data_IF_423475480297
#
_entry.id   IF_423475480297
#
_cell.length_a   1.000
_cell.length_b   1.000
_cell.length_c   1.000
_cell.angle_alpha   90.00
_cell.angle_beta   90.00
_cell.angle_gamma   90.00
#
_symmetry.space_group_name_H-M   'P 1'
#
loop_
_entity.id
_entity.type
_entity.pdbx_description
1 polymer ?
#
# COMPACT_ATOMS: atom_id res chain seq x y z
N UNK A 1 7.02 -2.84 24.06
CA UNK A 1 6.95 -3.20 22.99
C UNK A 1 5.54 -4.04 22.87
N UNK A 2 5.00 -5.07 23.69
CA UNK A 2 3.98 -5.72 24.19
C UNK A 2 3.07 -4.48 24.28
N UNK A 3 2.86 -3.90 25.32
CA UNK A 3 2.25 -2.73 25.39
C UNK A 3 1.44 -2.11 24.04
N UNK A 4 2.58 -1.59 23.32
CA UNK A 4 2.13 -0.59 22.43
C UNK A 4 1.51 -1.64 20.77
N UNK A 5 2.05 -3.14 20.82
CA UNK A 5 1.53 -4.28 20.03
C UNK A 5 -0.30 -4.07 20.36
N UNK A 6 -0.67 -4.11 21.34
CA UNK A 6 -2.06 -4.44 22.14
C UNK A 6 -2.51 -3.37 21.67
N UNK A 7 -2.12 -1.93 21.68
CA UNK A 7 -3.12 -0.75 20.74
C UNK A 7 -2.82 -0.92 19.84
N UNK A 8 -2.11 -1.02 18.72
CA UNK A 8 -2.40 -1.88 17.58
C UNK A 8 -3.28 -2.72 17.19
N UNK A 9 -3.44 -4.09 17.96
CA UNK A 9 -4.57 -4.73 17.97
C UNK A 9 -5.68 -4.01 17.93
N UNK A 10 -5.82 -3.16 19.15
CA UNK A 10 -7.03 -2.33 19.48
C UNK A 10 -7.39 -1.21 18.55
N UNK A 11 -6.60 -1.02 17.84
CA UNK A 11 -6.76 0.19 16.67
C UNK A 11 -7.36 -0.82 15.16
N UNK A 12 -6.27 -1.77 14.91
CA UNK A 12 -7.19 -2.85 14.08
C UNK A 12 -8.51 -3.36 14.47
N UNK A 13 -9.26 -3.39 15.03
CA UNK A 13 -10.51 -3.96 15.86
C UNK A 13 -11.41 -2.93 15.50
N UNK A 14 -10.98 -1.33 15.60
CA UNK A 14 -11.77 -0.50 15.47
C UNK A 14 -11.63 0.20 13.75
N UNK A 15 -10.59 0.58 13.74
CA UNK A 15 -10.64 0.89 11.98
C UNK A 15 -10.29 -0.24 10.46
N UNK A 16 -10.44 -1.67 11.22
CA UNK A 16 -10.40 -3.05 10.25
C UNK A 16 -9.42 -3.15 9.36
N UNK A 17 -8.40 -2.28 9.84
CA UNK A 17 -6.38 -2.11 9.45
C UNK A 17 -5.91 -1.58 10.39
N UNK A 18 -3.90 -2.05 10.42
CA UNK A 18 -3.25 -1.62 10.50
C UNK A 18 -2.43 -0.23 9.99
N UNK A 19 -3.33 0.48 9.43
CA UNK A 19 -2.73 1.88 8.89
C UNK A 19 -2.63 3.27 9.51
N UNK A 20 -2.02 3.14 11.02
CA UNK A 20 -1.68 4.31 11.71
C UNK A 20 -1.41 5.24 11.27
N UNK A 21 -1.85 6.69 10.88
CA UNK A 21 -1.35 7.53 10.65
C UNK A 21 0.42 8.21 11.88
N UNK A 22 0.95 8.71 10.93
CA UNK A 22 1.84 9.11 11.88
C UNK A 22 1.87 9.79 12.83
N UNK A 23 0.39 10.80 12.65
CA UNK A 23 -0.32 12.23 13.38
C UNK A 23 -0.97 11.41 13.64
N UNK A 24 -1.24 10.46 14.53
CA UNK A 24 -2.54 9.49 15.01
C UNK A 24 -3.03 10.93 15.83
N UNK A 25 -4.18 11.59 15.98
CA UNK A 25 -4.28 12.48 17.08
C UNK A 25 -4.68 11.49 18.61
N UNK A 26 -5.20 10.60 18.42
CA UNK A 26 -5.81 9.60 19.37
C UNK A 26 -4.84 9.12 20.33
N UNK A 27 -3.71 8.48 19.22
CA UNK A 27 -2.39 8.14 20.13
C UNK A 27 -1.17 8.66 19.06
N UNK A 28 -0.63 9.49 19.68
CA UNK A 28 0.50 9.97 19.05
C UNK A 28 1.82 9.13 19.13
N UNK A 29 1.66 8.40 20.25
CA UNK A 29 3.05 7.69 20.18
C UNK A 29 2.65 6.21 19.39
N UNK A 30 1.56 5.34 18.91
CA UNK A 30 1.30 4.48 18.33
C UNK A 30 1.76 4.97 16.81
N UNK A 31 1.29 5.57 16.54
CA UNK A 31 1.92 6.68 15.37
C UNK A 31 3.01 6.66 15.21
N UNK A 32 3.84 7.04 15.92
CA UNK A 32 5.73 7.11 15.91
C UNK A 32 6.03 5.82 15.78
N UNK A 33 5.71 4.63 17.32
CA UNK A 33 6.15 3.65 17.08
C UNK A 33 6.01 3.00 15.53
N UNK A 34 4.55 2.71 15.21
CA UNK A 34 4.74 2.13 13.49
C UNK A 34 5.37 2.85 12.71
N UNK A 35 5.51 3.89 12.47
CA UNK A 35 6.53 4.29 11.60
C UNK A 35 8.18 4.06 12.09
N UNK A 36 8.79 3.36 13.76
CA UNK A 36 9.59 3.38 13.95
C UNK A 36 9.64 1.64 13.27
N UNK A 37 8.72 0.54 13.68
CA UNK A 37 8.99 -0.85 13.16
C UNK A 37 8.41 -0.82 12.15
N UNK A 38 8.21 0.02 11.09
CA UNK A 38 8.31 0.18 9.23
C UNK A 38 9.97 0.46 8.96
N UNK A 39 10.37 1.25 9.59
CA UNK A 39 11.93 1.54 9.44
C UNK A 39 13.05 0.32 10.10
N UNK A 40 12.65 -0.51 11.05
CA UNK A 40 13.22 -1.27 11.77
C UNK A 40 13.20 -2.34 10.28
N UNK A 41 12.84 -2.78 10.12
CA UNK A 41 11.98 -3.50 9.09
C UNK A 41 12.82 -3.10 7.85
N UNK A 42 12.87 -2.34 7.23
CA UNK A 42 13.51 -1.72 6.21
C UNK A 42 14.86 -1.56 6.50
N UNK A 43 15.55 -1.56 7.34
CA UNK A 43 16.97 -1.78 7.86
C UNK A 43 17.13 -3.20 8.39
N UNK A 44 16.31 -3.79 7.85
CA UNK A 44 16.60 -5.43 8.64
C UNK A 44 17.28 -5.66 9.89
N UNK A 45 16.66 -4.42 10.82
CA UNK A 45 17.00 -4.72 12.57
C UNK A 45 15.88 -4.65 13.37
N UNK A 46 15.12 -5.45 12.51
CA UNK A 46 13.54 -5.73 13.37
C UNK A 46 13.84 -7.41 13.91
N UNK A 47 13.35 -7.54 15.15
CA UNK A 47 13.63 -8.84 15.57
C UNK A 47 12.57 -9.55 15.07
N UNK A 48 13.10 -10.94 14.57
CA UNK A 48 12.41 -12.37 14.53
C UNK A 48 11.18 -11.93 14.52
N UNK A 49 11.03 -12.61 16.30
CA UNK A 49 9.78 -12.83 17.08
C UNK A 49 8.85 -11.68 16.69
N UNK A 50 9.18 -10.62 16.67
CA UNK A 50 8.57 -9.21 16.43
C UNK A 50 8.21 -8.95 14.93
N UNK A 51 8.40 -9.59 14.02
CA UNK A 51 8.21 -9.78 12.96
C UNK A 51 7.31 -10.51 12.81
N UNK A 52 6.79 -11.60 12.96
CA UNK A 52 6.23 -12.82 13.12
C UNK A 52 5.22 -11.93 13.99
N UNK A 53 4.94 -11.75 14.84
CA UNK A 53 4.04 -11.11 15.80
C UNK A 53 3.42 -10.08 15.02
N UNK A 54 3.76 -8.80 14.35
CA UNK A 54 3.25 -8.19 13.33
C UNK A 54 2.62 -8.50 12.33
N UNK A 55 3.19 -10.01 11.40
CA UNK A 55 2.90 -10.44 10.26
C UNK A 55 1.30 -11.24 10.57
N UNK A 56 1.58 -11.82 11.88
CA UNK A 56 0.18 -12.48 12.66
C UNK A 56 -0.97 -11.51 12.75
N UNK A 57 -1.25 -10.53 12.63
CA UNK A 57 -1.84 -9.48 12.54
C UNK A 57 -1.96 -8.46 11.08
N UNK A 58 -1.81 -9.22 10.22
CA UNK A 58 -1.59 -8.58 8.57
C UNK A 58 -1.35 -7.07 8.70
N UNK A 59 -0.04 -7.20 9.54
CA UNK A 59 0.86 -5.70 9.62
C UNK A 59 1.11 -5.59 8.32
N UNK A 60 1.01 -3.90 7.55
CA UNK A 60 1.14 -3.61 6.70
C UNK A 60 2.69 -3.03 6.83
N UNK A 61 3.49 -3.25 6.41
CA UNK A 61 5.13 -2.55 6.17
C UNK A 61 5.00 -1.28 5.44
N UNK A 62 4.68 -1.73 3.68
CA UNK A 62 5.09 -0.74 2.95
C UNK A 62 3.59 0.00 2.99
N UNK A 63 3.38 1.23 3.24
CA UNK A 63 2.23 2.16 3.15
C UNK A 63 1.50 2.68 1.67
N UNK A 64 2.66 2.38 0.64
CA UNK A 64 2.50 2.85 -0.72
C UNK A 64 2.06 1.76 -1.19
N UNK A 65 2.16 0.36 -0.77
CA UNK A 65 1.32 -0.77 -1.25
C UNK A 65 -0.23 -1.05 -0.82
N UNK A 66 -0.77 0.18 0.17
CA UNK A 66 -1.92 0.23 0.19
C UNK A 66 -2.52 1.43 -1.11
N UNK A 67 -2.16 1.92 -1.06
CA UNK A 67 -2.42 3.07 -2.32
C UNK A 67 -2.20 2.64 -3.35
N UNK A 68 -1.01 2.01 -3.54
CA UNK A 68 -1.14 1.04 -4.53
C UNK A 68 -2.04 -0.07 -5.02
N UNK A 69 -2.56 -1.06 -4.06
CA UNK A 69 -3.82 -1.63 -4.25
C UNK A 69 -4.88 -1.48 -4.33
N UNK A 70 -5.37 -0.32 -3.72
CA UNK A 70 -6.70 0.74 -3.79
C UNK A 70 -6.87 0.92 -5.23
N UNK A 71 -5.59 1.78 -5.62
CA UNK A 71 -5.82 2.64 -7.07
C UNK A 71 -5.70 1.05 -8.27
N UNK A 72 -4.68 -0.10 -7.98
CA UNK A 72 -5.20 -1.61 -9.00
C UNK A 72 -6.01 -1.74 -8.73
N UNK A 73 -7.00 -1.67 -8.03
CA UNK A 73 -8.59 -2.58 -7.69
C UNK A 73 -9.43 -1.58 -8.52
N UNK A 74 -8.91 -0.26 -8.71
CA UNK A 74 -9.54 0.59 -9.31
C UNK A 74 -9.73 0.38 -10.77
N UNK A 75 -8.06 0.33 -11.55
CA UNK A 75 -7.97 -0.02 -12.73
C UNK A 75 -8.49 -1.61 -12.87
N UNK A 76 -8.35 -3.18 -12.05
CA UNK A 76 -9.17 -3.86 -12.09
C UNK A 76 -10.62 -3.46 -12.60
N UNK A 77 -11.57 -2.87 -11.88
CA UNK A 77 -12.94 -2.32 -11.61
C UNK A 77 -13.18 -1.94 -13.46
N UNK A 78 -11.90 -0.87 -13.89
CA UNK A 78 -11.92 0.27 -14.79
C UNK A 78 -12.25 -1.04 -16.36
N UNK A 79 -10.66 -2.20 -15.92
CA UNK A 79 -11.01 -2.74 -17.23
C UNK A 79 -12.26 -3.91 -17.13
N UNK A 80 -12.65 -4.56 -16.19
CA UNK A 80 -14.21 -5.08 -16.06
C UNK A 80 -15.28 -4.41 -17.14
N UNK A 81 -15.21 -3.20 -16.67
CA UNK A 81 -16.23 -2.52 -17.67
C UNK A 81 -15.94 -2.08 -19.27
N UNK A 82 -14.70 -1.47 -19.55
CA UNK A 82 -13.68 -1.13 -20.29
C UNK A 82 -13.33 -1.79 -21.70
N UNK A 83 -12.86 -3.52 -20.92
CA UNK A 83 -12.24 -4.66 -21.51
C UNK A 83 -11.03 -4.32 -21.66
N UNK A 84 -10.43 -3.32 -21.07
CA UNK A 84 -9.00 -3.02 -21.93
C UNK A 84 -8.20 -2.48 -20.68
N UNK A 85 -7.30 -1.61 -20.44
CA UNK A 85 -6.42 -1.02 -19.73
C UNK A 85 -5.99 0.27 -19.82
N UNK A 86 -6.50 1.22 -21.06
CA UNK A 86 -6.02 1.62 -21.69
C UNK A 86 -6.91 3.41 -21.15
N UNK A 87 -6.56 3.48 -19.97
CA UNK A 87 -7.12 4.52 -18.81
C UNK A 87 -6.89 6.25 -20.04
N UNK A 88 -7.73 6.91 -20.08
CA UNK A 88 -7.07 8.26 -20.43
C UNK A 88 -6.10 8.37 -19.47
N UNK A 89 -5.10 9.84 -19.84
CA UNK A 89 -4.55 10.27 -18.82
C UNK A 89 -5.31 11.47 -17.90
N UNK A 90 -6.65 12.03 -18.76
CA UNK A 90 -7.49 13.22 -18.38
C UNK A 90 -9.11 12.26 -18.37
N UNK A 91 -9.16 11.34 -17.36
CA UNK A 91 -10.62 10.84 -17.24
C UNK A 91 -10.97 10.92 -16.09
N UNK A 92 -12.41 11.85 -16.85
CA UNK A 92 -13.33 12.44 -15.67
C UNK A 92 -14.00 11.82 -14.68
N UNK A 93 -14.27 10.73 -14.71
CA UNK A 93 -14.64 9.73 -13.90
C UNK A 93 -14.13 9.34 -12.60
N UNK A 94 -12.61 9.68 -12.88
CA UNK A 94 -11.53 9.01 -12.08
C UNK A 94 -10.10 9.32 -12.38
N UNK A 95 -9.64 11.36 -12.83
CA UNK A 95 -8.75 12.06 -12.67
C UNK A 95 -7.80 11.29 -11.94
N UNK A 96 -7.73 10.83 -11.03
CA UNK A 96 -6.62 10.19 -9.94
C UNK A 96 -6.02 9.21 -10.25
N UNK A 97 -6.80 8.08 -11.03
CA UNK A 97 -6.27 6.64 -11.94
C UNK A 97 -5.99 7.11 -12.98
N UNK A 98 -6.34 7.88 -13.75
CA UNK A 98 -5.52 8.21 -14.99
C UNK A 98 -4.59 9.06 -15.24
N UNK A 99 -3.87 9.80 -14.34
CA UNK A 99 -2.95 9.98 -13.47
C UNK A 99 -1.99 8.91 -13.28
N UNK A 100 -2.45 7.91 -12.54
CA UNK A 100 -1.98 6.97 -11.56
C UNK A 100 -1.38 5.89 -12.74
N UNK A 101 -2.36 6.21 -14.03
CA UNK A 101 -2.06 4.94 -15.05
C UNK A 101 -0.60 5.50 -15.85
N UNK A 102 -0.46 6.60 -16.13
CA UNK A 102 0.28 7.49 -17.00
C UNK A 102 1.69 7.38 -16.06
N UNK A 103 1.72 7.69 -15.00
CA UNK A 103 2.79 7.37 -14.15
C UNK A 103 3.47 5.95 -13.64
N UNK A 104 2.27 5.03 -14.12
CA UNK A 104 3.38 3.71 -14.27
C UNK A 104 4.11 3.51 -15.53
N UNK A 105 3.06 4.14 -16.60
CA UNK A 105 3.93 4.16 -17.78
C UNK A 105 5.71 4.70 -18.05
N UNK A 106 5.30 5.87 -17.22
CA UNK A 106 7.02 6.63 -17.27
C UNK A 106 7.73 6.02 -16.22
N UNK A 107 7.01 5.14 -15.41
CA UNK A 107 8.49 4.78 -14.33
C UNK A 107 8.70 3.67 -15.01
N UNK A 108 7.77 3.16 -15.99
CA UNK A 108 8.47 1.58 -16.35
C UNK A 108 9.29 1.93 -17.52
N UNK A 109 9.09 2.95 -18.41
CA UNK A 109 10.36 4.08 -19.04
C UNK A 109 11.77 4.06 -18.46
N UNK A 110 11.72 4.18 -17.48
CA UNK A 110 12.66 4.40 -16.60
C UNK A 110 13.54 3.44 -15.47
N UNK A 111 12.09 2.01 -15.58
CA UNK A 111 12.83 1.53 -14.84
C UNK A 111 12.53 1.48 -13.46
N UNK A 112 12.01 2.59 -12.63
CA UNK A 112 11.92 2.48 -11.86
C UNK A 112 10.48 1.65 -10.74
N UNK A 113 10.25 0.91 -11.59
CA UNK A 113 8.46 0.03 -11.38
C UNK A 113 9.44 -1.18 -10.40
N UNK A 114 9.34 -1.43 -8.95
CA UNK A 114 9.53 -2.59 -8.80
C UNK A 114 9.12 -4.21 -9.47
N UNK A 115 9.48 -5.32 -9.10
CA UNK A 115 8.95 -6.53 -10.26
C UNK A 115 7.66 -6.78 -9.60
N UNK A 116 7.28 -6.59 -8.23
CA UNK A 116 6.30 -7.24 -7.55
C UNK A 116 4.94 -6.13 -8.08
N UNK A 117 5.49 -4.86 -8.66
CA UNK A 117 3.83 -3.90 -9.16
C UNK A 117 4.24 -4.26 -10.88
N UNK A 118 4.91 -4.54 -11.39
CA UNK A 118 5.11 -4.72 -12.65
C UNK A 118 4.38 -6.31 -13.07
N UNK A 119 4.37 -7.46 -12.26
CA UNK A 119 4.24 -8.61 -12.01
C UNK A 119 2.78 -8.39 -11.69
N UNK A 120 1.89 -7.66 -10.85
CA UNK A 120 0.63 -7.43 -11.02
C UNK A 120 0.13 -6.79 -12.08
N UNK A 121 0.82 -5.61 -12.62
CA UNK A 121 0.14 -5.14 -14.05
C UNK A 121 -0.04 -5.97 -14.75
N UNK A 122 1.21 -6.75 -15.04
CA UNK A 122 1.14 -7.96 -16.35
C UNK A 122 -0.12 -9.04 -15.53
N UNK A 123 -0.22 -9.11 -14.54
CA UNK A 123 -1.40 -10.34 -13.99
C UNK A 123 -3.14 -10.07 -14.80
N UNK A 124 -3.24 -8.69 -15.12
CA UNK A 124 -4.32 -8.22 -15.51
C UNK A 124 -4.23 -7.74 -17.26
N UNK A 125 -3.14 -7.84 -17.71
CA UNK A 125 -2.54 -7.67 -18.96
C UNK A 125 -2.78 -6.14 -19.63
N UNK A 126 -2.08 -5.75 -18.47
CA UNK A 126 -1.79 -4.23 -18.56
C UNK A 126 -0.99 -4.08 -20.03
N UNK A 127 -1.71 -2.87 -20.77
CA UNK A 127 -0.58 -2.32 -21.90
C UNK A 127 0.05 -1.14 -21.24
N UNK A 128 1.48 -0.82 -21.73
CA UNK A 128 2.18 -0.07 -21.59
C UNK A 128 2.30 0.58 -22.66
#
# INVERSE_FOLDING_TARGET
WEKTFQRLVAYKATHKNTMVPQEYKEDSKLGRWVKTQRQLFENNKLLEERLDKLDSIGFVWKVDDTKWQKTFQRLVAYKGIHKNTMVPTQYDEDPSLGLWVSNQRQHFKKNELSKERLDQLHSIGFVW
#
